data_IF_432422565612
#
_entry.id   IF_432422565612
#
_cell.length_a   1.000
_cell.length_b   1.000
_cell.length_c   1.000
_cell.angle_alpha   90.00
_cell.angle_beta   90.00
_cell.angle_gamma   90.00
#
_symmetry.space_group_name_H-M   'P 1'
#
loop_
_entity.id
_entity.type
_entity.pdbx_description
1 polymer ?
#
# COMPACT_ATOMS: atom_id res chain seq x y z
N UNK A 1 -17.63 8.86 18.89
CA UNK A 1 -18.95 8.07 17.77
C UNK A 1 -19.18 6.42 18.55
N UNK A 2 -20.52 6.31 18.81
CA UNK A 2 -20.69 4.85 19.15
C UNK A 2 -20.61 3.72 18.48
N UNK A 3 -20.27 2.72 18.91
CA UNK A 3 -20.74 1.23 17.58
C UNK A 3 -22.32 1.25 16.86
N UNK A 4 -23.00 1.73 17.90
CA UNK A 4 -24.59 1.59 17.58
C UNK A 4 -25.15 2.78 16.78
N UNK A 5 -24.24 3.32 15.76
CA UNK A 5 -24.25 4.85 15.23
C UNK A 5 -23.73 4.18 13.90
N UNK A 6 -22.84 3.03 13.72
CA UNK A 6 -22.49 2.64 12.90
C UNK A 6 -23.68 1.46 11.88
N UNK A 7 -23.88 2.37 10.48
CA UNK A 7 -24.38 0.87 9.39
C UNK A 7 -23.55 0.06 9.28
N UNK A 8 -24.06 -0.77 9.28
CA UNK A 8 -24.08 -2.61 9.25
C UNK A 8 -24.36 -2.94 7.70
N UNK A 9 -23.11 -4.08 7.49
CA UNK A 9 -21.95 -4.27 8.08
C UNK A 9 -20.95 -3.65 7.97
N UNK A 10 -20.19 -3.41 9.02
CA UNK A 10 -18.90 -2.56 9.13
C UNK A 10 -17.66 -3.40 9.56
N UNK A 11 -16.88 -2.94 9.02
CA UNK A 11 -15.20 -3.95 9.94
C UNK A 11 -14.75 -2.70 10.49
N UNK A 12 -14.37 -2.81 11.91
CA UNK A 12 -13.77 -2.86 12.85
C UNK A 12 -12.62 -2.81 12.78
N UNK A 13 -11.54 -1.69 12.96
CA UNK A 13 -9.99 -2.09 13.34
C UNK A 13 -9.95 -1.97 14.50
N UNK A 14 -9.17 -2.78 15.60
CA UNK A 14 -8.75 -2.40 17.02
C UNK A 14 -7.66 -1.26 17.09
N UNK A 15 -7.47 0.18 17.64
CA UNK A 15 -6.38 0.80 17.06
C UNK A 15 -5.27 0.82 17.34
N UNK A 16 -5.26 -0.27 19.44
CA UNK A 16 -3.92 -0.72 19.98
C UNK A 16 -3.52 -1.39 18.85
N UNK A 17 -4.16 -2.67 18.54
CA UNK A 17 -3.08 -3.82 17.80
C UNK A 17 -2.53 -3.39 16.37
N UNK A 18 -3.44 -2.92 16.31
CA UNK A 18 -3.10 -1.79 14.79
C UNK A 18 -1.13 -1.14 14.63
N UNK A 19 -1.52 -0.29 16.02
CA UNK A 19 0.03 0.56 16.38
C UNK A 19 1.01 -0.64 16.72
N UNK A 20 0.40 -1.41 17.18
CA UNK A 20 1.67 -2.71 17.93
C UNK A 20 1.91 -3.73 17.05
N UNK A 21 1.40 -3.99 16.02
CA UNK A 21 1.46 -4.31 14.76
C UNK A 21 2.14 -3.72 14.10
N UNK A 22 1.96 -2.82 13.34
CA UNK A 22 2.63 -1.57 12.80
C UNK A 22 4.63 -1.40 12.72
N UNK A 23 3.86 -1.08 14.24
CA UNK A 23 5.60 -1.02 15.13
C UNK A 23 6.32 -2.28 14.94
N UNK A 24 5.71 -3.51 15.58
CA UNK A 24 6.82 -4.88 15.17
C UNK A 24 6.98 -4.96 14.16
N UNK A 25 6.48 -4.95 12.97
CA UNK A 25 6.86 -5.01 11.81
C UNK A 25 8.31 -4.17 11.27
N UNK A 26 7.94 -3.49 11.28
CA UNK A 26 9.17 -2.29 10.85
C UNK A 26 10.41 -2.32 12.08
N UNK A 27 10.18 -2.56 13.44
CA UNK A 27 11.23 -3.27 14.45
C UNK A 27 11.84 -4.34 13.50
N UNK A 28 11.05 -4.97 13.19
CA UNK A 28 11.57 -6.58 12.43
C UNK A 28 12.57 -6.19 10.92
N UNK A 29 12.31 -5.45 10.52
CA UNK A 29 13.06 -5.00 9.64
C UNK A 29 14.06 -4.39 10.04
N UNK A 30 13.92 -3.64 10.49
CA UNK A 30 15.41 -2.12 10.56
C UNK A 30 16.27 -3.43 11.44
N UNK A 31 15.50 -4.07 12.66
CA UNK A 31 17.14 -5.27 13.61
C UNK A 31 17.13 -6.45 12.33
N UNK A 32 17.09 -6.54 11.32
CA UNK A 32 17.89 -7.43 10.28
C UNK A 32 18.32 -6.29 9.07
N UNK A 33 18.50 -4.78 9.00
CA UNK A 33 18.93 -4.26 8.42
C UNK A 33 17.95 -4.19 6.85
N UNK A 34 16.78 -4.36 6.35
CA UNK A 34 16.23 -4.68 5.28
C UNK A 34 15.01 -3.42 4.83
N UNK A 35 14.71 -3.12 4.16
CA UNK A 35 14.32 -2.54 3.77
C UNK A 35 12.42 -2.83 3.45
N UNK A 36 11.44 -2.63 4.45
CA UNK A 36 10.19 -2.75 4.56
C UNK A 36 9.12 -2.28 3.52
N UNK A 37 9.11 -2.58 2.39
CA UNK A 37 7.72 -2.65 1.31
C UNK A 37 6.35 -3.63 1.93
N UNK A 38 5.46 -2.75 2.44
CA UNK A 38 4.50 -3.14 2.96
C UNK A 38 3.33 -3.49 2.00
N UNK A 39 2.56 -4.98 1.40
CA UNK A 39 1.60 -5.01 0.75
C UNK A 39 -0.13 -4.54 0.84
N UNK A 40 -0.35 -3.58 0.76
CA UNK A 40 -1.41 -2.79 1.08
C UNK A 40 -2.77 -3.34 0.36
N UNK A 41 -3.11 -4.43 -0.28
CA UNK A 41 -3.79 -5.29 -0.95
C UNK A 41 -4.80 -5.67 0.20
N UNK A 42 -4.47 -6.15 1.25
CA UNK A 42 -4.58 -6.74 2.62
C UNK A 42 -5.70 -5.53 3.42
N UNK A 43 -5.13 -4.06 3.15
CA UNK A 43 -6.68 -3.60 4.24
C UNK A 43 -7.01 -2.32 2.79
N UNK A 44 -6.28 -1.96 2.14
CA UNK A 44 -6.84 -0.86 0.61
C UNK A 44 -6.90 0.20 1.66
N UNK A 45 -6.41 0.90 2.67
CA UNK A 45 -6.39 2.50 3.20
C UNK A 45 -5.07 2.80 3.31
N UNK A 46 -5.38 4.15 2.64
CA UNK A 46 -4.80 5.27 2.58
C UNK A 46 -4.16 5.83 4.08
N UNK A 47 -5.07 5.55 5.11
CA UNK A 47 -4.45 6.22 6.11
C UNK A 47 -3.56 5.07 7.19
N UNK A 48 -3.70 3.98 6.83
CA UNK A 48 -2.72 2.89 6.90
C UNK A 48 -1.44 2.74 6.52
N UNK A 49 -1.38 2.92 5.30
CA UNK A 49 -0.55 2.98 4.38
C UNK A 49 0.61 4.32 4.87
N UNK A 50 -0.27 5.40 5.15
CA UNK A 50 0.55 6.44 5.78
C UNK A 50 1.44 6.14 6.89
N UNK A 51 0.38 5.70 7.42
CA UNK A 51 1.13 5.37 9.02
C UNK A 51 2.41 4.09 9.11
N UNK A 52 2.24 2.97 8.15
CA UNK A 52 3.41 2.61 7.60
C UNK A 52 4.32 3.36 7.08
N UNK A 53 4.27 3.92 6.38
CA UNK A 53 5.19 5.20 5.99
C UNK A 53 6.16 6.02 6.52
N UNK A 54 5.51 6.99 7.62
CA UNK A 54 5.34 7.00 8.96
C UNK A 54 6.42 6.66 9.66
N UNK A 55 6.45 5.43 9.74
CA UNK A 55 7.25 4.45 10.21
C UNK A 55 8.57 3.87 10.32
N UNK A 56 8.73 4.10 8.98
CA UNK A 56 9.95 4.06 7.86
C UNK A 56 9.82 3.08 6.54
N UNK A 57 8.53 2.80 6.71
CA UNK A 57 8.43 1.86 5.37
C UNK A 57 8.80 2.66 4.23
N UNK A 58 9.69 1.70 3.46
CA UNK A 58 10.00 2.64 1.69
C UNK A 58 9.20 1.93 0.31
N UNK A 59 8.02 3.04 0.52
CA UNK A 59 7.11 2.82 -0.70
C UNK A 59 5.75 1.57 -0.59
N UNK A 60 5.51 1.55 -1.25
CA UNK A 60 4.42 0.48 -1.08
C UNK A 60 4.11 -0.65 -2.02
N UNK A 61 3.63 -1.88 -2.09
CA UNK A 61 3.04 -2.63 -3.31
C UNK A 61 1.66 -2.67 -3.08
N UNK A 62 1.11 -2.69 -4.23
CA UNK A 62 -0.07 -3.03 -4.71
C UNK A 62 -0.65 -4.37 -5.41
N UNK A 63 -1.24 -5.10 -5.34
CA UNK A 63 -1.97 -5.97 -6.32
C UNK A 63 -2.66 -5.85 -7.76
N UNK A 64 -3.17 -4.78 -8.30
CA UNK A 64 -3.23 -4.01 -9.66
C UNK A 64 -2.92 -2.87 -9.71
N UNK A 65 -3.05 -2.53 -11.06
CA UNK A 65 -2.86 -1.17 -11.76
C UNK A 65 -4.16 0.06 -11.25
N UNK A 66 -5.23 -0.73 -10.68
CA UNK A 66 -6.19 0.02 -10.10
C UNK A 66 -5.56 0.73 -8.25
N UNK A 67 -5.24 0.15 -7.91
CA UNK A 67 -4.90 0.32 -6.62
C UNK A 67 -3.39 0.99 -6.72
N UNK A 68 -2.50 1.25 -7.91
CA UNK A 68 -1.44 1.77 -8.25
C UNK A 68 -1.81 3.54 -8.35
N UNK A 69 -2.95 3.33 -9.14
CA UNK A 69 -3.70 4.39 -9.53
C UNK A 69 -3.98 5.11 -8.42
N UNK A 70 -4.93 4.97 -7.25
CA UNK A 70 -5.31 5.36 -6.20
C UNK A 70 -4.47 5.51 -5.20
N UNK A 71 -3.80 4.99 -4.90
CA UNK A 71 -2.32 5.34 -3.78
C UNK A 71 -1.52 6.29 -4.36
N UNK A 72 -1.22 6.31 -5.41
CA UNK A 72 -0.17 7.42 -6.25
C UNK A 72 -1.34 8.64 -6.13
N UNK A 73 -2.72 8.74 -6.40
CA UNK A 73 -3.17 10.11 -6.40
C UNK A 73 -3.58 10.60 -4.57
N UNK A 74 -3.37 9.62 -4.22
CA UNK A 74 -2.88 9.65 -2.54
C UNK A 74 -1.83 9.98 -1.77
N UNK A 75 -0.78 10.32 -3.00
CA UNK A 75 0.34 11.16 -2.39
C UNK A 75 1.48 9.91 -2.50
N UNK A 76 1.22 8.48 -2.79
CA UNK A 76 2.78 7.86 -2.08
C UNK A 76 3.33 7.55 -3.63
N UNK A 77 4.65 8.46 -4.08
CA UNK A 77 5.31 8.32 -4.97
C UNK A 77 6.45 6.86 -5.11
N UNK A 78 6.24 5.86 -4.56
CA UNK A 78 7.09 4.64 -4.63
C UNK A 78 6.17 3.78 -4.57
N UNK A 79 5.77 3.00 -5.82
CA UNK A 79 4.81 1.81 -5.99
C UNK A 79 5.14 1.00 -6.74
N UNK A 80 4.70 -0.44 -6.47
CA UNK A 80 5.39 -1.76 -6.82
C UNK A 80 4.13 -2.45 -7.31
N UNK A 81 3.84 -2.96 -8.31
CA UNK A 81 2.84 -3.75 -8.87
C UNK A 81 3.12 -4.91 -9.19
N UNK A 82 2.81 -6.00 -7.55
CA UNK A 82 3.22 -6.86 -7.70
C UNK A 82 2.22 -8.28 -8.14
N UNK A 83 2.44 -7.95 -9.93
CA UNK A 83 2.06 -9.06 -10.26
C UNK A 83 2.09 -8.92 -12.18
N UNK A 84 1.96 -10.33 -13.15
CA UNK A 84 2.19 -9.60 -14.25
C UNK A 84 1.86 -9.09 -15.16
N UNK A 85 2.27 -8.12 -15.05
CA UNK A 85 1.02 -6.75 -15.93
C UNK A 85 1.01 -6.98 -17.80
N UNK A 86 -0.21 -7.35 -17.70
CA UNK A 86 -0.48 -7.55 -19.24
C UNK A 86 -1.38 -6.95 -19.99
N UNK A 87 -1.28 -6.48 -21.27
CA UNK A 87 -1.73 -5.61 -22.05
C UNK A 87 -1.86 -4.17 -21.77
N UNK A 88 -2.13 -3.98 -23.49
CA UNK A 88 -1.76 -2.54 -23.84
C UNK A 88 -2.34 -1.43 -22.98
N UNK A 89 -3.37 -1.58 -22.73
CA UNK A 89 -4.18 -0.57 -21.64
C UNK A 89 -3.43 -0.21 -20.50
N UNK A 90 -3.38 -1.37 -19.65
CA UNK A 90 -2.60 -1.56 -18.33
C UNK A 90 -1.40 -0.83 -18.61
N UNK A 91 -0.40 -0.91 -19.30
CA UNK A 91 0.50 -0.68 -19.29
C UNK A 91 0.54 1.39 -19.58
N UNK A 92 -0.08 1.50 -20.57
CA UNK A 92 -0.51 2.83 -20.71
C UNK A 92 -1.24 3.59 -19.38
N UNK A 93 -1.78 3.30 -18.65
CA UNK A 93 -2.28 3.74 -17.41
C UNK A 93 -1.03 3.75 -16.49
N UNK A 94 -0.22 2.77 -16.22
CA UNK A 94 1.17 2.65 -15.23
C UNK A 94 2.01 3.98 -15.86
N UNK A 95 2.16 3.77 -17.48
CA UNK A 95 2.93 4.69 -18.45
C UNK A 95 2.62 6.14 -17.49
N UNK A 96 1.23 6.74 -17.60
CA UNK A 96 0.86 7.58 -17.20
C UNK A 96 1.36 8.37 -15.28
N UNK A 97 0.92 7.11 -14.83
CA UNK A 97 1.59 7.38 -13.23
C UNK A 97 3.16 8.14 -13.16
N UNK A 98 3.88 7.65 -14.26
CA UNK A 98 5.18 7.56 -13.90
C UNK A 98 5.51 9.22 -13.58
N UNK A 99 4.70 10.07 -14.02
CA UNK A 99 5.01 11.97 -13.75
C UNK A 99 4.39 11.98 -11.99
N UNK A 100 4.33 11.09 -11.29
CA UNK A 100 4.27 11.31 -10.28
C UNK A 100 4.40 10.35 -8.99
N UNK A 101 5.04 9.33 -9.67
CA UNK A 101 5.93 8.21 -8.96
C UNK A 101 6.89 7.26 -9.48
N UNK A 102 7.62 6.81 -8.66
CA UNK A 102 8.82 5.50 -9.39
C UNK A 102 7.72 4.52 -9.46
N UNK A 103 7.74 3.53 -10.54
CA UNK A 103 6.66 2.96 -10.54
C UNK A 103 7.80 1.57 -11.18
N UNK A 104 7.14 0.34 -10.02
CA UNK A 104 7.83 -1.09 -10.88
C UNK A 104 6.95 -2.02 -11.02
N UNK A 105 7.34 -2.98 -11.85
CA UNK A 105 6.12 -4.49 -11.91
C UNK A 105 6.78 -5.40 -12.73
N UNK A 106 6.29 -6.24 -12.03
CA UNK A 106 6.50 -7.69 -12.55
C UNK A 106 6.42 -7.53 -14.20
N UNK A 107 7.51 -8.47 -14.99
CA UNK A 107 7.10 -8.83 -16.39
C UNK A 107 7.54 -10.11 -16.20
N UNK A 108 6.75 -11.07 -17.39
CA UNK A 108 6.84 -12.09 -17.86
C UNK A 108 6.89 -12.43 -19.07
N UNK A 109 7.47 -13.54 -19.58
CA UNK A 109 7.51 -14.02 -21.08
C UNK A 109 6.43 -14.48 -21.95
#
# INVERSE_FOLDING_TARGET
MTLSALSTPALLIEQARLQANLAAMQATADANDVTLRPHVKTHKSVAIAEQQQQRGATGLTVATVHEAEAFVAAGFDDVRVAYPVVGRPKHERLRALRAAATLSFTVDT
#
